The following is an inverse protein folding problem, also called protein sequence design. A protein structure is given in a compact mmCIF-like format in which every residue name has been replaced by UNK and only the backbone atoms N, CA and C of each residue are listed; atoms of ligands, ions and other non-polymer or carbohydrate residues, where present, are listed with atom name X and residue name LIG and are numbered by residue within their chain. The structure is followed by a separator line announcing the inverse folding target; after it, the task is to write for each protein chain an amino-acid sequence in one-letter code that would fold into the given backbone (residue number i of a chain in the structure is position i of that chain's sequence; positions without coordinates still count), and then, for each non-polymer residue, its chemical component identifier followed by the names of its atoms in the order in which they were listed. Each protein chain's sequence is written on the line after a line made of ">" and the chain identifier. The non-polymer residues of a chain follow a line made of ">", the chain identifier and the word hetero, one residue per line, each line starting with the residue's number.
data_IF_582317705490
#
_entry.id   IF_582317705490
#
_cell.length_a   1.000
_cell.length_b   1.000
_cell.length_c   1.000
_cell.angle_alpha   90.00
_cell.angle_beta   90.00
_cell.angle_gamma   90.00
#
_symmetry.space_group_name_H-M   'P 1'
#
loop_
_entity.id
_entity.type
_entity.pdbx_description
1 polymer ?
#
# COMPACT_ATOMS: atom_id res chain seq x y z
N UNK A 1 0.91 5.62 -7.24
CA UNK A 1 1.85 5.09 -6.45
C UNK A 1 3.30 5.98 -6.41
N UNK A 2 3.95 6.43 -5.11
CA UNK A 2 4.88 6.98 -5.01
C UNK A 2 6.20 6.49 -5.75
N UNK A 3 6.66 7.23 -6.85
CA UNK A 3 7.73 7.31 -8.08
C UNK A 3 9.32 6.56 -7.51
N UNK A 4 9.41 6.81 -5.92
CA UNK A 4 10.58 7.14 -5.10
C UNK A 4 10.29 5.44 -5.08
N UNK A 5 9.95 4.79 -4.47
CA UNK A 5 10.02 3.53 -4.29
C UNK A 5 9.68 2.33 -5.25
N UNK A 6 9.31 2.35 -6.69
CA UNK A 6 9.74 1.67 -7.34
C UNK A 6 10.84 1.20 -7.44
N UNK A 7 11.40 -0.03 -7.77
CA UNK A 7 12.72 -0.81 -7.77
C UNK A 7 13.35 0.00 -8.69
N UNK A 8 13.11 -0.18 -10.29
CA UNK A 8 13.68 0.78 -11.56
C UNK A 8 14.19 1.90 -11.01
N UNK A 9 13.10 2.97 -10.19
CA UNK A 9 13.31 3.64 -9.71
C UNK A 9 14.49 4.51 -8.60
N UNK A 10 14.41 3.04 -7.36
CA UNK A 10 15.68 3.07 -6.46
C UNK A 10 16.93 2.73 -6.68
N UNK A 11 16.83 1.74 -7.91
CA UNK A 11 18.43 1.38 -8.28
C UNK A 11 18.93 2.46 -9.41
N UNK A 12 18.68 3.00 -10.36
CA UNK A 12 18.60 4.21 -10.90
C UNK A 12 18.96 5.19 -9.94
N UNK A 13 18.91 5.46 -8.50
CA UNK A 13 19.24 6.48 -7.68
C UNK A 13 19.42 7.86 -8.34
N UNK A 14 17.87 7.88 -9.46
CA UNK A 14 17.62 9.23 -9.66
C UNK A 14 17.58 10.04 -8.55
N UNK A 15 16.43 9.83 -7.53
CA UNK A 15 16.49 10.50 -6.14
C UNK A 15 17.91 10.91 -5.14
N UNK A 16 18.71 11.64 -5.42
CA UNK A 16 19.88 11.81 -4.50
C UNK A 16 19.31 11.85 -3.23
N UNK A 17 18.62 12.26 -2.42
CA UNK A 17 18.10 12.89 -1.19
C UNK A 17 16.97 12.83 -1.08
N UNK A 18 16.47 12.02 0.28
CA UNK A 18 15.33 11.65 0.72
C UNK A 18 14.95 13.02 1.87
N UNK A 19 15.46 14.32 1.60
CA UNK A 19 15.32 15.55 2.15
C UNK A 19 13.70 16.22 2.65
N UNK A 20 13.23 15.89 0.77
CA UNK A 20 12.00 16.16 0.83
C UNK A 20 11.09 15.63 1.68
N UNK A 21 10.98 14.16 2.04
CA UNK A 21 10.39 13.14 2.87
C UNK A 21 10.50 13.62 4.37
N UNK A 22 11.90 14.20 5.22
CA UNK A 22 12.14 14.51 6.27
C UNK A 22 11.34 15.93 6.56
N UNK A 23 11.07 16.69 5.23
CA UNK A 23 10.73 18.11 5.60
C UNK A 23 8.94 17.76 5.45
N UNK A 24 8.65 16.74 4.90
CA UNK A 24 7.47 16.32 5.05
C UNK A 24 6.59 15.88 6.15
N UNK A 25 7.37 14.44 6.41
CA UNK A 25 7.17 14.31 7.45
C UNK A 25 8.34 13.91 8.83
N UNK A 26 8.28 15.38 9.52
CA UNK A 26 9.07 15.54 10.68
C UNK A 26 9.10 14.47 11.86
N UNK A 27 7.95 13.99 11.87
CA UNK A 27 7.60 12.73 13.04
C UNK A 27 9.12 11.77 12.55
N UNK A 28 9.40 12.01 11.19
CA UNK A 28 10.75 10.65 10.97
C UNK A 28 11.85 10.95 11.63
N UNK A 29 12.37 12.22 12.05
CA UNK A 29 13.61 13.21 12.94
C UNK A 29 13.76 12.51 14.29
N UNK A 30 12.39 12.20 14.41
CA UNK A 30 12.37 11.43 15.76
C UNK A 30 12.95 9.83 16.15
N UNK A 31 12.33 9.02 14.91
CA UNK A 31 12.31 7.88 14.73
C UNK A 31 13.57 7.34 14.43
N UNK A 32 14.35 8.12 13.33
CA UNK A 32 15.27 7.66 12.10
C UNK A 32 16.56 8.60 12.49
N UNK A 33 17.75 8.26 12.22
CA UNK A 33 18.76 9.37 12.14
C UNK A 33 19.29 9.24 10.94
N UNK A 34 18.38 10.56 10.37
CA UNK A 34 18.78 11.43 9.30
C UNK A 34 20.07 10.66 8.25
N UNK A 35 21.14 10.95 8.65
CA UNK A 35 22.70 10.84 8.20
C UNK A 35 22.83 9.46 8.19
N UNK A 36 22.43 8.16 8.97
CA UNK A 36 22.26 6.82 8.79
C UNK A 36 21.50 6.64 7.71
N UNK A 37 20.38 7.23 7.60
CA UNK A 37 19.34 7.00 6.18
C UNK A 37 20.01 7.32 4.80
N UNK A 38 20.41 8.20 5.04
CA UNK A 38 21.16 8.72 3.29
C UNK A 38 22.22 7.92 3.21
N UNK A 39 23.40 7.54 4.00
CA UNK A 39 24.14 6.36 4.09
C UNK A 39 23.39 5.15 3.62
N UNK A 40 22.91 4.84 4.37
CA UNK A 40 21.82 3.61 3.37
C UNK A 40 21.07 3.36 2.70
N UNK A 41 20.65 4.28 2.02
CA UNK A 41 19.79 4.80 0.69
C UNK A 41 21.08 4.58 -0.38
N UNK A 42 22.26 5.50 -0.35
CA UNK A 42 23.85 5.70 -0.88
C UNK A 42 23.94 3.84 -1.13
N UNK A 43 24.11 3.29 0.11
CA UNK A 43 24.69 1.79 0.43
C UNK A 43 23.94 0.98 -0.90
N UNK A 44 22.41 0.94 -1.05
CA UNK A 44 21.58 -0.02 -1.51
C UNK A 44 21.62 0.90 -3.12
N UNK A 45 21.97 1.84 -3.02
CA UNK A 45 21.70 1.95 -5.06
C UNK A 45 23.46 1.42 -5.04
N UNK A 46 24.14 1.33 -4.74
CA UNK A 46 25.68 0.36 -5.05
C UNK A 46 25.69 -1.34 -4.45
N UNK A 47 24.47 -1.47 -3.99
CA UNK A 47 24.37 -3.07 -4.15
C UNK A 47 24.98 -3.87 -5.54
N UNK A 48 25.09 -4.66 -5.23
CA UNK A 48 25.35 -5.33 -6.66
C UNK A 48 24.03 -5.97 -6.88
N UNK A 49 22.90 -5.44 -7.35
CA UNK A 49 21.78 -6.36 -7.25
C UNK A 49 21.80 -7.73 -8.42
N UNK A 50 22.91 -8.22 -9.33
CA UNK A 50 23.12 -9.62 -9.40
C UNK A 50 23.26 -10.52 -8.38
N UNK A 51 23.88 -10.18 -7.43
CA UNK A 51 24.39 -11.07 -6.80
C UNK A 51 22.97 -11.47 -5.43
N UNK A 52 22.17 -10.24 -5.00
CA UNK A 52 21.60 -10.21 -3.97
C UNK A 52 20.04 -10.79 -5.08
N UNK A 53 19.99 -11.07 -6.14
CA UNK A 53 18.42 -11.11 -6.46
C UNK A 53 17.72 -10.19 -7.01
N UNK A 54 17.94 -9.34 -7.21
CA UNK A 54 17.44 -7.75 -6.58
C UNK A 54 16.70 -7.58 -8.35
N UNK A 55 15.68 -8.52 -8.97
CA UNK A 55 15.11 -8.35 -10.15
C UNK A 55 14.19 -6.47 -10.04
N UNK A 56 14.41 -6.02 -11.36
CA UNK A 56 13.25 -4.39 -11.43
C UNK A 56 11.96 -5.01 -11.35
N UNK A 57 11.96 -6.96 -12.42
CA UNK A 57 10.37 -7.18 -12.22
C UNK A 57 9.49 -7.43 -11.11
N UNK A 58 10.24 -7.47 -10.30
CA UNK A 58 9.71 -7.91 -8.98
C UNK A 58 8.57 -6.52 -8.39
N UNK A 59 7.59 -7.36 -7.91
CA UNK A 59 6.85 -6.45 -6.86
C UNK A 59 7.55 -5.56 -5.85
N UNK A 60 6.97 -3.99 -5.86
CA UNK A 60 7.05 -3.27 -5.06
C UNK A 60 8.02 -3.89 -3.63
N UNK A 61 6.81 -4.65 -2.63
CA UNK A 61 6.69 -5.34 -1.43
C UNK A 61 7.89 -6.23 -1.75
N UNK A 62 7.77 -7.05 -2.76
CA UNK A 62 8.83 -8.34 -2.53
C UNK A 62 10.41 -7.40 -2.92
N UNK A 63 10.66 -6.89 -3.70
CA UNK A 63 11.64 -6.14 -3.85
C UNK A 63 12.31 -5.31 -2.26
N UNK A 64 11.53 -4.74 -1.77
CA UNK A 64 12.07 -3.99 -0.44
C UNK A 64 12.12 -5.36 0.53
N UNK A 65 11.28 -6.58 0.76
CA UNK A 65 11.24 -7.14 1.39
C UNK A 65 12.51 -8.18 1.50
N UNK A 66 13.13 -8.25 0.22
CA UNK A 66 14.41 -8.93 0.34
C UNK A 66 15.33 -8.19 0.44
N UNK A 67 15.52 -6.51 0.15
CA UNK A 67 16.59 -5.39 0.66
C UNK A 67 16.82 -5.53 2.30
N UNK A 68 15.52 -5.71 3.09
CA UNK A 68 15.27 -5.20 4.26
C UNK A 68 16.19 -6.68 5.01
N UNK A 69 16.25 -7.53 4.27
CA UNK A 69 16.51 -8.75 5.03
C UNK A 69 17.95 -9.56 4.38
N UNK A 70 18.83 -8.29 3.69
CA UNK A 70 20.14 -8.32 3.57
C UNK A 70 20.88 -8.37 5.02
N UNK A 71 21.58 -9.31 4.93
CA UNK A 71 22.47 -9.30 6.29
C UNK A 71 23.69 -9.64 6.16
N UNK A 72 24.58 -8.51 7.22
CA UNK A 72 26.43 -8.48 7.11
C UNK A 72 26.66 -9.62 7.18
N UNK A 73 27.61 -9.86 7.30
CA UNK A 73 28.84 -11.13 7.61
C UNK A 73 28.71 -11.47 9.34
N UNK A 74 28.30 -10.19 9.71
CA UNK A 74 27.91 -10.35 11.30
C UNK A 74 26.29 -10.75 11.66
N UNK A 75 25.68 -11.29 10.75
CA UNK A 75 24.62 -11.27 11.06
C UNK A 75 23.18 -10.51 11.07
N UNK A 76 23.58 -8.77 10.98
CA UNK A 76 22.77 -7.76 11.51
C UNK A 76 22.38 -7.44 10.25
N UNK A 77 21.33 -7.17 10.16
CA UNK A 77 20.21 -6.25 8.78
C UNK A 77 21.13 -4.93 8.86
N UNK A 78 21.57 -4.67 7.54
CA UNK A 78 21.82 -3.56 6.92
C UNK A 78 21.20 -2.17 7.43
N UNK A 79 19.96 -2.33 6.61
CA UNK A 79 19.20 -1.19 6.26
C UNK A 79 17.89 -0.89 7.11
N UNK A 80 18.75 -0.59 8.95
CA UNK A 80 17.09 -0.78 9.78
C UNK A 80 16.53 0.99 9.79
N UNK A 81 17.17 1.77 9.40
CA UNK A 81 16.86 3.23 9.24
C UNK A 81 15.93 3.36 7.53
N UNK A 82 16.23 2.98 7.11
CA UNK A 82 15.69 2.96 5.18
C UNK A 82 14.74 2.33 5.65
N UNK A 83 14.58 0.77 6.46
CA UNK A 83 13.20 0.48 6.23
C UNK A 83 12.32 1.16 7.13
N UNK A 84 12.18 2.19 7.71
CA UNK A 84 10.98 2.68 8.64
C UNK A 84 10.63 3.80 8.04
N UNK A 85 11.76 4.54 7.10
CA UNK A 85 11.06 5.17 5.77
C UNK A 85 10.44 4.57 4.84
N UNK A 86 10.82 3.79 4.32
CA UNK A 86 10.03 3.12 3.06
C UNK A 86 9.10 2.39 3.06
N UNK A 87 8.86 1.79 4.74
CA UNK A 87 7.55 1.30 5.20
C UNK A 87 6.33 2.53 5.40
N UNK A 88 7.00 3.73 5.62
CA UNK A 88 5.91 4.32 5.52
C UNK A 88 5.74 5.16 4.70
N UNK A 89 6.34 5.54 3.46
CA UNK A 89 5.92 5.56 2.04
C UNK A 89 5.44 4.51 1.55
N UNK A 90 5.15 3.31 1.40
CA UNK A 90 4.62 2.33 1.09
C UNK A 90 3.28 2.08 1.53
N UNK A 91 2.95 2.58 3.01
CA UNK A 91 1.62 2.32 3.27
C UNK A 91 0.75 3.44 3.47
N UNK A 92 1.58 4.94 2.80
CA UNK A 92 0.68 6.34 2.42
C UNK A 92 -0.20 5.99 0.94
N UNK A 93 0.30 5.43 0.06
CA UNK A 93 -0.52 5.56 -1.05
C UNK A 93 -1.54 4.12 -0.83
N UNK A 94 -1.50 3.00 0.00
CA UNK A 94 -2.35 2.09 0.47
C UNK A 94 -3.58 2.45 0.92
N UNK A 95 -2.93 3.61 2.02
CA UNK A 95 -3.94 3.98 2.95
C UNK A 95 -4.71 5.02 1.98
N UNK A 96 -4.32 5.98 1.16
CA UNK A 96 -5.04 6.93 0.29
C UNK A 96 -5.48 6.41 -0.69
N UNK A 97 -5.20 5.03 -1.19
CA UNK A 97 -6.04 4.33 -2.21
C UNK A 97 -7.02 3.48 -1.40
N UNK A 98 -7.35 2.94 -0.26
CA UNK A 98 -8.15 2.66 0.26
C UNK A 98 -9.65 3.61 0.47
N UNK A 99 -8.89 4.68 0.84
CA UNK A 99 -9.72 5.95 1.16
C UNK A 99 -10.22 6.44 0.26
N UNK A 100 -9.58 6.46 -1.04
CA UNK A 100 -10.10 6.97 -2.21
C UNK A 100 -11.33 5.95 -3.11
N UNK A 101 -10.89 4.34 -2.51
CA UNK A 101 -11.73 3.63 -3.30
C UNK A 101 -13.21 3.71 -2.34
N UNK A 102 -13.17 4.18 -1.17
CA UNK A 102 -14.41 4.17 -0.09
C UNK A 102 -15.03 5.55 -0.60
N UNK A 103 -14.06 7.07 -0.48
CA UNK A 103 -14.34 8.27 -1.77
C UNK A 103 -15.52 8.13 -2.73
N UNK A 104 -14.60 7.38 -3.34
CA UNK A 104 -15.15 6.87 -5.16
C UNK A 104 -16.48 5.79 -5.20
N UNK A 105 -16.79 5.02 -4.23
CA UNK A 105 -17.70 4.04 -3.63
C UNK A 105 -18.89 5.20 -3.34
N UNK A 106 -18.66 6.07 -2.76
CA UNK A 106 -19.38 6.99 -1.83
C UNK A 106 -20.06 7.82 -2.70
N UNK A 107 -19.07 8.47 -3.61
CA UNK A 107 -19.35 9.78 -4.44
C UNK A 107 -19.91 9.01 -5.93
N UNK A 108 -19.77 7.36 -6.13
CA UNK A 108 -20.91 7.15 -7.45
C UNK A 108 -21.88 6.42 -6.53
N UNK A 109 -21.98 6.11 -5.44
CA UNK A 109 -23.19 6.26 -3.81
C UNK A 109 -24.35 7.36 -4.53
N UNK A 110 -23.53 8.48 -4.19
CA UNK A 110 -24.24 9.75 -3.92
C UNK A 110 -24.87 10.81 -5.30
N UNK A 111 -23.70 10.53 -6.23
CA UNK A 111 -23.67 10.83 -7.21
C UNK A 111 -24.90 10.51 -8.76
N UNK A 112 -24.59 9.25 -8.58
CA UNK A 112 -25.51 8.10 -9.74
C UNK A 112 -26.87 8.05 -9.22
N UNK A 113 -27.52 8.14 -8.37
CA UNK A 113 -28.36 8.01 -7.15
C UNK A 113 -29.05 9.07 -6.61
N UNK A 114 -29.72 10.06 -7.31
CA UNK A 114 -30.41 10.96 -6.56
C UNK A 114 -31.94 10.01 -6.16
N UNK A 115 -31.04 9.32 -4.83
CA UNK A 115 -32.22 8.75 -3.64
C UNK A 115 -31.21 8.88 -2.85
N UNK A 116 -31.73 9.67 -1.77
CA UNK A 116 -31.08 10.03 0.20
C UNK A 116 -31.05 8.92 0.82
N UNK A 117 -30.18 7.71 0.25
CA UNK A 117 -30.20 6.40 0.96
C UNK A 117 -29.47 6.87 2.48
N UNK A 118 -30.05 6.50 3.29
CA UNK A 118 -30.25 6.30 4.68
C UNK A 118 -28.56 5.58 4.92
N UNK A 119 -27.72 6.66 5.91
CA UNK A 119 -26.83 5.44 6.26
C UNK A 119 -26.59 4.12 6.37
N UNK A 120 -27.43 3.67 7.05
CA UNK A 120 -27.41 2.45 7.27
C UNK A 120 -28.04 1.38 5.99
N UNK A 121 -28.26 1.52 5.22
CA UNK A 121 -28.30 1.17 3.73
C UNK A 121 -27.21 1.10 3.34
N UNK A 122 -26.72 1.92 3.05
CA UNK A 122 -24.95 2.47 3.00
C UNK A 122 -24.05 1.00 3.43
N UNK A 123 -24.26 1.15 4.72
CA UNK A 123 -23.30 0.02 5.54
C UNK A 123 -23.97 -1.33 5.05
N UNK A 124 -24.83 -1.46 4.72
CA UNK A 124 -25.21 -2.90 4.48
C UNK A 124 -24.92 -3.03 3.21
N UNK A 125 -25.32 -2.39 2.22
CA UNK A 125 -24.61 -2.59 0.75
C UNK A 125 -22.87 -3.02 0.83
N UNK A 126 -22.06 -1.99 1.71
CA UNK A 126 -20.88 -1.84 1.78
C UNK A 126 -20.41 -3.56 2.41
N UNK A 127 -21.17 -3.55 3.51
CA UNK A 127 -20.75 -5.15 4.06
C UNK A 127 -21.03 -6.35 3.12
N UNK A 128 -22.03 -6.45 2.43
CA UNK A 128 -22.61 -7.42 1.68
C UNK A 128 -21.51 -7.74 0.60
N UNK A 129 -21.02 -5.87 -0.14
CA UNK A 129 -20.29 -6.60 -1.11
C UNK A 129 -18.53 -6.71 -1.09
N UNK A 130 -18.40 -6.19 0.24
CA UNK A 130 -17.12 -7.19 0.90
C UNK A 130 -17.21 -8.13 1.29
N UNK A 131 -18.43 -8.97 1.80
CA UNK A 131 -18.66 -10.14 2.16
C UNK A 131 -18.66 -11.10 0.81
N UNK A 132 -19.34 -10.69 -0.25
CA UNK A 132 -18.87 -11.29 -1.59
C UNK A 132 -17.81 -11.07 -2.18
N UNK A 133 -17.03 -10.27 -2.04
CA UNK A 133 -15.68 -10.27 -2.36
C UNK A 133 -14.76 -11.01 -1.48
N UNK A 134 -15.14 -11.45 -0.35
CA UNK A 134 -14.35 -12.62 0.33
C UNK A 134 -14.55 -14.27 0.21
N UNK A 135 -15.65 -14.67 -0.37
CA UNK A 135 -16.23 -15.65 -1.05
C UNK A 135 -15.94 -15.37 -2.48
N UNK A 136 -15.33 -15.80 -3.32
CA UNK A 136 -14.21 -15.69 -4.43
C UNK A 136 -14.95 -15.41 -5.69
N UNK A 137 -15.92 -13.90 -5.08
CA UNK A 137 -16.60 -12.79 -5.96
C UNK A 137 -18.16 -13.93 -6.72
N UNK A 138 -18.49 -12.44 -7.50
CA UNK A 138 -19.52 -12.76 -7.96
C UNK A 138 -20.46 -13.86 -8.34
N UNK A 139 -19.11 -15.32 -9.02
CA UNK A 139 -19.52 -16.15 -10.29
C UNK A 139 -19.87 -17.29 -9.07
N UNK A 140 -19.48 -17.13 -7.72
CA UNK A 140 -20.18 -18.51 -6.67
C UNK A 140 -21.29 -17.73 -6.00
N UNK A 141 -21.68 -16.51 -6.32
CA UNK A 141 -23.76 -15.86 -5.19
C UNK A 141 -24.15 -16.80 -5.59
N UNK A 142 -24.72 -17.69 -4.94
CA UNK A 142 -26.14 -18.34 -5.66
C UNK A 142 -27.21 -18.04 -4.26
N UNK A 143 -28.26 -16.64 -4.51
CA UNK A 143 -28.85 -16.43 -3.99
C UNK A 143 -29.39 -17.27 -3.04
N UNK A 144 -29.77 -17.63 -1.73
CA UNK A 144 -30.62 -18.24 -1.05
C UNK A 144 -32.01 -18.53 -1.21
N UNK A 145 -33.06 -19.63 -1.22
CA UNK A 145 -34.17 -19.73 -1.58
C UNK A 145 -35.07 -18.68 -0.77
N UNK A 146 -34.74 -18.18 0.51
CA UNK A 146 -35.32 -16.75 1.61
C UNK A 146 -34.87 -15.41 0.69
N UNK A 147 -33.94 -15.46 -0.22
CA UNK A 147 -33.72 -14.08 -0.51
C UNK A 147 -34.93 -13.97 -1.86
N UNK A 148 -35.04 -15.01 -2.28
CA UNK A 148 -36.04 -15.01 -3.35
C UNK A 148 -37.69 -14.22 -2.92
N UNK A 149 -37.97 -14.77 -2.22
CA UNK A 149 -39.43 -14.97 -1.51
C UNK A 149 -39.57 -13.82 -0.78
N UNK A 150 -38.86 -13.01 -0.28
CA UNK A 150 -38.99 -11.26 0.39
C UNK A 150 -39.56 -10.47 -0.86
N UNK A 151 -41.34 -10.63 -0.44
CA UNK A 151 -41.64 -9.41 -1.22
C UNK A 151 -41.39 -8.09 -0.92
N UNK A 152 -40.88 -7.57 -1.69
CA UNK A 152 -40.27 -6.11 -1.29
C UNK A 152 -41.54 -4.65 -1.51
N UNK A 153 -42.64 -5.30 -2.01
CA UNK A 153 -43.59 -4.59 -2.44
C UNK A 153 -45.20 -5.06 -1.34
N UNK A 154 -45.58 -4.57 -0.53
CA UNK A 154 -46.78 -4.11 0.00
C UNK A 154 -47.05 -2.53 0.02
#
# INVERSE_FOLDING_TARGET
>A
MIKIVDPAHAQSFQTKSLKPIFIRFPILNNIVKQQATKQEWREHALLNHSIENLDTSLSVEDYWSRVFNIKNAAGTKLFNNLKVVIKLLLVLPFSNASVEIVFSTLHLCKTTYRNRLKTETLRAIMTTKDGIKSEKGIVAFNPSKAMLNEKLWS
#
